data_IF_009385788580
#
_entry.id   IF_009385788580
#
_cell.length_a   1.000
_cell.length_b   1.000
_cell.length_c   1.000
_cell.angle_alpha   90.00
_cell.angle_beta   90.00
_cell.angle_gamma   90.00
#
_symmetry.space_group_name_H-M   'P 1'
#
loop_
_entity.id
_entity.type
_entity.pdbx_description
1 polymer ?
#
# COMPACT_ATOMS: atom_id res chain seq x y z
N UNK A 1 3.52 10.43 -1.69
CA UNK A 1 4.98 10.34 -2.11
C UNK A 1 5.97 11.23 -1.28
N UNK A 2 6.71 10.04 -0.54
CA UNK A 2 8.04 10.68 0.18
C UNK A 2 8.64 11.67 -0.61
N UNK A 3 9.34 12.36 0.13
CA UNK A 3 10.42 13.77 -0.40
C UNK A 3 11.38 13.03 -0.80
N UNK A 4 12.12 13.16 -1.61
CA UNK A 4 13.46 12.91 -2.20
C UNK A 4 15.14 13.49 -1.04
N UNK A 5 15.08 11.90 -0.36
CA UNK A 5 16.34 11.83 0.17
C UNK A 5 17.66 11.40 0.02
N UNK A 6 18.76 11.92 -0.41
CA UNK A 6 20.08 11.60 -1.08
C UNK A 6 20.55 10.75 -0.13
N UNK A 7 20.67 10.59 1.13
CA UNK A 7 21.48 10.07 1.77
C UNK A 7 21.02 8.19 1.96
N UNK A 8 19.58 8.35 1.88
CA UNK A 8 18.99 7.25 1.79
C UNK A 8 18.93 6.43 0.16
N UNK A 9 19.12 7.48 -0.28
CA UNK A 9 19.12 7.00 -1.80
C UNK A 9 20.49 6.37 -2.34
N UNK A 10 21.39 6.89 -1.62
CA UNK A 10 22.86 6.71 -1.26
C UNK A 10 23.00 4.87 -0.57
N UNK A 11 22.54 5.14 0.32
CA UNK A 11 22.33 3.52 1.14
C UNK A 11 21.70 3.00 0.33
N UNK A 12 20.97 2.83 -0.38
CA UNK A 12 20.86 1.74 -1.65
C UNK A 12 19.10 1.54 -1.60
N UNK A 13 18.47 2.51 -0.97
CA UNK A 13 16.95 3.23 -1.29
C UNK A 13 16.82 3.64 -2.26
N UNK A 14 15.64 2.68 -2.95
CA UNK A 14 15.08 2.94 -4.30
C UNK A 14 14.36 4.47 -4.56
N UNK A 15 14.61 5.34 -5.65
CA UNK A 15 14.15 6.70 -5.50
C UNK A 15 13.06 6.12 -6.95
N UNK A 16 11.94 7.38 -7.09
CA UNK A 16 11.20 7.28 -8.09
C UNK A 16 11.04 8.70 -8.55
N UNK A 17 10.87 8.06 -10.26
CA UNK A 17 11.22 9.36 -11.37
C UNK A 17 9.65 9.96 -11.35
N UNK A 18 9.87 11.15 -12.28
CA UNK A 18 8.62 11.80 -12.62
C UNK A 18 8.02 11.13 -13.39
N UNK A 19 8.07 10.16 -14.56
CA UNK A 19 7.54 9.68 -15.49
C UNK A 19 7.01 7.57 -14.41
N UNK A 20 7.92 7.71 -13.03
CA UNK A 20 7.05 6.82 -12.35
C UNK A 20 7.92 5.73 -12.46
N UNK A 21 8.86 5.85 -12.90
CA UNK A 21 10.06 4.59 -13.33
C UNK A 21 10.47 4.65 -11.44
N UNK A 22 10.93 3.54 -11.37
CA UNK A 22 11.53 2.76 -10.42
C UNK A 22 13.41 2.74 -10.46
N UNK A 23 14.24 4.16 -9.60
CA UNK A 23 15.63 4.14 -9.82
C UNK A 23 16.13 4.34 -9.03
N UNK A 24 17.61 3.96 -9.15
CA UNK A 24 18.55 3.30 -7.88
C UNK A 24 19.58 4.05 -8.02
N UNK A 25 20.53 5.32 -6.85
CA UNK A 25 21.63 6.23 -6.91
C UNK A 25 22.67 4.74 -6.47
N UNK A 26 24.04 5.28 -6.79
CA UNK A 26 24.58 4.33 -6.49
C UNK A 26 26.19 4.95 -6.35
N UNK A 27 26.38 6.33 -6.91
CA UNK A 27 27.68 6.81 -5.71
C UNK A 27 27.14 7.94 -6.74
N UNK A 28 27.72 8.89 -5.63
CA UNK A 28 27.90 10.44 -5.91
C UNK A 28 28.99 10.76 -6.34
N UNK A 29 30.05 12.04 -7.61
CA UNK A 29 30.69 11.97 -7.99
C UNK A 29 31.53 12.67 -7.26
N UNK A 30 32.92 12.38 -6.72
CA UNK A 30 33.73 12.93 -6.35
C UNK A 30 34.26 14.44 -6.44
N UNK A 31 34.11 15.19 -5.16
CA UNK A 31 34.14 16.71 -5.96
C UNK A 31 34.47 17.67 -6.94
N UNK A 32 36.25 16.84 -6.45
CA UNK A 32 37.15 17.27 -7.58
C UNK A 32 36.90 16.82 -9.01
N UNK A 33 35.85 16.53 -9.33
CA UNK A 33 35.72 15.52 -10.48
C UNK A 33 34.16 16.36 -11.30
N UNK A 34 33.62 17.11 -10.22
CA UNK A 34 32.23 17.65 -10.54
C UNK A 34 32.51 19.22 -11.83
N UNK A 35 33.59 19.29 -11.25
CA UNK A 35 33.61 21.01 -11.92
C UNK A 35 33.44 20.54 -13.57
N UNK A 36 34.16 19.21 -13.88
CA UNK A 36 34.37 18.48 -15.20
C UNK A 36 33.14 17.81 -15.72
N UNK A 37 32.73 17.26 -14.92
CA UNK A 37 31.66 16.54 -15.21
C UNK A 37 30.28 16.90 -14.67
N UNK A 38 29.36 16.48 -15.83
CA UNK A 38 28.23 16.91 -15.91
C UNK A 38 26.88 16.58 -14.70
N UNK A 39 27.26 15.81 -13.82
CA UNK A 39 26.55 15.15 -13.06
C UNK A 39 27.25 14.96 -11.71
N UNK A 40 26.55 15.23 -10.33
CA UNK A 40 26.94 14.70 -9.13
C UNK A 40 26.32 13.56 -8.66
N UNK A 41 25.29 12.57 -9.15
CA UNK A 41 25.27 11.81 -8.61
C UNK A 41 24.63 11.05 -9.88
N UNK A 42 24.93 9.71 -9.72
CA UNK A 42 25.19 8.64 -10.79
C UNK A 42 24.13 7.25 -10.40
N UNK A 43 23.38 7.04 -10.82
CA UNK A 43 22.66 5.63 -11.22
C UNK A 43 22.18 5.00 -12.11
N UNK A 44 20.90 4.04 -11.68
CA UNK A 44 20.69 3.48 -12.97
C UNK A 44 18.72 3.63 -12.44
N UNK A 45 18.01 2.88 -13.68
CA UNK A 45 16.49 3.43 -13.98
C UNK A 45 16.10 1.48 -14.17
N UNK A 46 15.54 1.27 -13.83
CA UNK A 46 15.16 -0.10 -14.37
C UNK A 46 13.81 -0.47 -15.32
N UNK A 47 14.35 -0.58 -16.26
CA UNK A 47 12.89 -0.72 -17.55
C UNK A 47 12.54 -2.40 -18.20
N UNK A 48 11.81 -2.77 -17.54
CA UNK A 48 11.83 -4.25 -17.56
C UNK A 48 13.14 -5.03 -17.25
N UNK A 49 13.26 -5.92 -18.15
CA UNK A 49 14.90 -6.58 -17.80
C UNK A 49 16.36 -6.05 -18.25
N UNK A 50 15.78 -4.84 -17.97
CA UNK A 50 17.25 -3.55 -18.55
C UNK A 50 17.31 -2.97 -17.63
N UNK A 51 18.53 -2.33 -17.10
CA UNK A 51 18.81 -1.04 -16.42
C UNK A 51 19.47 -0.07 -17.32
N UNK A 52 19.26 0.88 -16.98
CA UNK A 52 19.85 1.97 -17.65
C UNK A 52 20.44 3.21 -16.87
N UNK A 53 21.64 3.34 -17.27
CA UNK A 53 22.47 4.90 -16.37
C UNK A 53 21.89 5.60 -16.78
N UNK A 54 21.71 6.59 -15.54
CA UNK A 54 21.02 7.65 -15.20
C UNK A 54 21.91 8.72 -14.76
N UNK A 55 21.76 10.46 -15.13
CA UNK A 55 22.88 10.95 -14.25
C UNK A 55 21.78 12.61 -14.14
N UNK A 56 22.29 12.49 -12.43
CA UNK A 56 21.46 13.62 -12.04
C UNK A 56 22.62 14.92 -11.04
N UNK A 57 21.93 15.95 -11.00
CA UNK A 57 22.26 17.05 -9.91
C UNK A 57 22.29 16.14 -8.55
N UNK A 58 22.49 16.97 -7.80
CA UNK A 58 22.56 16.86 -6.28
C UNK A 58 20.86 16.61 -5.47
N UNK A 59 20.18 17.70 -6.61
CA UNK A 59 18.98 17.95 -5.82
C UNK A 59 17.85 17.00 -6.86
N UNK A 60 18.60 15.92 -7.88
CA UNK A 60 17.93 14.67 -8.21
C UNK A 60 17.33 15.43 -9.80
N UNK A 61 17.79 16.20 -10.34
CA UNK A 61 16.94 16.78 -11.90
C UNK A 61 18.00 15.99 -12.31
N UNK A 62 16.94 15.73 -13.23
CA UNK A 62 17.55 14.72 -14.67
C UNK A 62 18.36 15.81 -15.54
N UNK A 63 19.76 15.46 -16.24
CA UNK A 63 20.09 16.42 -17.13
C UNK A 63 19.65 16.03 -18.62
N UNK A 64 18.50 15.49 -18.47
CA UNK A 64 17.76 15.59 -20.04
C UNK A 64 17.26 16.69 -19.70
N UNK A 65 16.61 17.02 -21.17
CA UNK A 65 15.75 17.93 -21.63
C UNK A 65 15.04 18.07 -21.23
N UNK A 66 13.90 17.00 -20.87
CA UNK A 66 12.77 17.02 -20.35
C UNK A 66 12.40 16.82 -18.99
N UNK A 67 13.17 16.80 -18.00
CA UNK A 67 12.61 16.76 -16.85
C UNK A 67 11.60 15.30 -16.24
N UNK A 68 11.14 14.32 -17.21
CA UNK A 68 10.64 13.32 -16.76
C UNK A 68 11.20 12.15 -16.25
N UNK A 69 12.89 12.56 -16.18
CA UNK A 69 13.72 11.82 -15.27
C UNK A 69 14.28 12.40 -13.96
N UNK A 70 13.47 13.44 -13.83
CA UNK A 70 14.23 13.98 -12.65
C UNK A 70 13.45 13.05 -11.54
N UNK A 71 14.27 12.65 -10.38
CA UNK A 71 14.25 12.29 -9.21
C UNK A 71 12.77 13.12 -8.39
N UNK A 72 11.65 12.49 -8.10
CA UNK A 72 10.46 13.06 -7.31
C UNK A 72 9.83 12.95 -6.24
N UNK A 73 11.10 11.59 -5.56
CA UNK A 73 10.69 11.54 -4.22
C UNK A 73 11.48 9.75 -4.05
N UNK A 74 11.50 9.27 -2.43
CA UNK A 74 11.25 7.70 -2.74
C UNK A 74 10.86 7.24 -2.81
N UNK A 75 11.37 6.17 -3.49
CA UNK A 75 10.68 4.86 -3.98
C UNK A 75 9.95 4.11 -2.99
N UNK A 76 8.06 4.29 -2.57
CA UNK A 76 7.56 3.45 -1.94
C UNK A 76 7.13 2.04 -2.46
N UNK A 77 7.60 0.87 -2.36
CA UNK A 77 6.80 -0.68 -2.63
C UNK A 77 5.32 -0.65 -3.53
N UNK A 78 4.89 -0.47 -4.05
CA UNK A 78 3.21 -0.55 -4.30
C UNK A 78 2.56 -1.72 -3.72
N UNK A 79 1.72 -1.00 -2.53
CA UNK A 79 0.82 -1.85 -2.01
C UNK A 79 0.26 -2.52 -3.00
N UNK A 80 -0.49 -3.87 -2.72
CA UNK A 80 -0.83 -4.35 -3.41
C UNK A 80 -2.27 -4.26 -3.00
N UNK A 81 -2.79 -3.93 -4.28
CA UNK A 81 -4.11 -3.31 -3.70
C UNK A 81 -4.76 -4.40 -4.38
N UNK A 82 -5.81 -5.59 -3.22
CA UNK A 82 -6.45 -6.20 -3.39
C UNK A 82 -8.16 -5.59 -3.66
N UNK A 83 -8.53 -5.97 -5.05
CA UNK A 83 -9.89 -4.92 -5.32
C UNK A 83 -10.84 -6.37 -4.93
N UNK A 84 -12.12 -6.38 -3.87
CA UNK A 84 -12.76 -7.21 -3.68
C UNK A 84 -13.87 -7.02 -4.15
N UNK A 85 -15.17 -7.83 -4.46
CA UNK A 85 -16.88 -8.11 -4.62
C UNK A 85 -16.93 -8.49 -3.10
N UNK A 86 -17.53 -7.81 -2.49
CA UNK A 86 -18.03 -7.87 -1.19
C UNK A 86 -19.97 -8.38 -0.87
N UNK A 87 -20.14 -9.41 -0.14
CA UNK A 87 -21.71 -8.56 -0.11
C UNK A 87 -22.00 -7.41 1.04
N UNK A 88 -22.72 -6.69 1.09
CA UNK A 88 -23.22 -5.56 1.84
C UNK A 88 -23.58 -5.72 3.39
N UNK A 89 -22.78 -5.45 4.51
CA UNK A 89 -23.41 -5.80 5.58
C UNK A 89 -24.79 -5.29 5.91
N UNK A 90 -25.45 -5.73 6.87
CA UNK A 90 -27.06 -5.18 7.06
C UNK A 90 -27.13 -3.92 7.71
N UNK A 91 -28.02 -2.96 7.32
CA UNK A 91 -27.94 -1.57 7.80
C UNK A 91 -29.15 -1.53 9.29
N UNK A 92 -30.44 -2.44 9.34
CA UNK A 92 -30.84 -2.37 9.93
C UNK A 92 -31.35 -3.99 10.11
N UNK A 93 -31.96 -4.46 11.73
CA UNK A 93 -32.31 -5.86 12.00
C UNK A 93 -33.24 -5.67 13.11
N UNK A 94 -33.91 -6.91 12.59
CA UNK A 94 -35.25 -6.73 13.66
C UNK A 94 -34.99 -7.45 15.35
N UNK A 95 -35.78 -7.06 16.11
CA UNK A 95 -35.35 -8.15 17.35
C UNK A 95 -35.59 -9.64 17.53
N UNK A 96 -35.13 -10.48 17.49
CA UNK A 96 -35.18 -11.48 17.61
C UNK A 96 -34.59 -12.28 16.12
N UNK A 97 -34.24 -11.53 15.12
CA UNK A 97 -33.70 -12.05 13.98
C UNK A 97 -32.65 -12.44 13.96
N UNK A 98 -32.93 -14.10 13.45
CA UNK A 98 -31.33 -14.98 13.35
C UNK A 98 -30.40 -13.97 12.01
N UNK A 99 -29.09 -13.60 12.61
CA UNK A 99 -27.95 -12.86 11.98
C UNK A 99 -26.81 -13.72 12.30
N UNK A 100 -25.70 -13.43 11.32
CA UNK A 100 -24.31 -13.89 11.65
C UNK A 100 -23.72 -12.68 11.76
N UNK A 101 -22.04 -13.20 12.21
CA UNK A 101 -21.01 -12.54 12.53
C UNK A 101 -20.05 -13.28 12.29
N UNK A 102 -18.58 -12.54 12.33
CA UNK A 102 -17.54 -12.55 12.50
C UNK A 102 -16.86 -12.48 13.72
N UNK A 103 -16.54 -13.78 14.56
CA UNK A 103 -15.80 -14.15 16.10
C UNK A 103 -14.22 -14.24 15.52
N UNK A 104 -13.73 -13.01 15.80
CA UNK A 104 -12.33 -12.49 15.47
C UNK A 104 -11.45 -12.90 16.83
N UNK A 105 -11.78 -13.73 17.94
CA UNK A 105 -11.43 -13.28 18.98
C UNK A 105 -9.56 -14.23 19.06
N UNK A 106 -8.66 -13.56 19.59
CA UNK A 106 -7.40 -14.46 19.64
C UNK A 106 -6.53 -15.62 19.56
N UNK A 107 -8.15 -16.74 20.11
CA UNK A 107 -7.84 -17.82 20.27
C UNK A 107 -8.87 -18.92 19.50
N UNK A 108 -9.83 -18.04 18.40
CA UNK A 108 -10.89 -18.18 17.88
C UNK A 108 -11.42 -17.68 16.83
N UNK A 109 -11.00 -18.08 15.46
CA UNK A 109 -11.58 -17.16 14.31
C UNK A 109 -12.88 -18.24 13.71
N UNK A 110 -13.71 -17.64 13.98
CA UNK A 110 -14.87 -18.52 12.92
C UNK A 110 -16.32 -17.62 12.57
N UNK A 111 -17.06 -18.07 12.02
CA UNK A 111 -18.22 -17.26 11.85
C UNK A 111 -19.58 -17.96 13.10
N UNK A 112 -20.52 -17.20 13.84
CA UNK A 112 -21.31 -17.44 14.42
C UNK A 112 -22.13 -17.20 14.61
N UNK A 113 -23.70 -17.16 14.94
CA UNK A 113 -24.64 -16.36 14.87
C UNK A 113 -25.47 -16.09 15.86
N UNK A 114 -26.46 -15.37 16.27
CA UNK A 114 -27.01 -14.69 17.55
C UNK A 114 -28.38 -14.71 17.09
N UNK A 115 -29.81 -14.23 17.85
CA UNK A 115 -30.70 -13.74 17.93
C UNK A 115 -30.60 -12.21 18.32
N UNK A 116 -30.80 -11.32 17.27
CA UNK A 116 -30.31 -9.97 18.03
C UNK A 116 -31.23 -9.10 18.62
N UNK A 117 -30.44 -8.33 20.08
CA UNK A 117 -31.46 -8.24 20.71
C UNK A 117 -30.89 -6.59 20.88
N UNK A 118 -31.77 -5.44 20.75
CA UNK A 118 -31.38 -4.06 20.57
C UNK A 118 -30.81 -3.91 22.01
N UNK A 119 -31.15 -4.13 23.51
CA UNK A 119 -30.76 -3.85 24.46
C UNK A 119 -29.11 -4.51 24.85
N UNK A 120 -28.47 -5.13 23.77
CA UNK A 120 -26.87 -5.71 24.15
C UNK A 120 -26.56 -4.68 23.37
N UNK A 121 -25.63 -4.00 23.96
CA UNK A 121 -24.34 -3.35 23.40
C UNK A 121 -24.33 -3.69 22.76
N UNK A 122 -23.42 -5.17 22.88
CA UNK A 122 -22.39 -5.81 21.98
C UNK A 122 -23.10 -6.36 20.54
N UNK A 123 -24.66 -6.68 20.28
CA UNK A 123 -25.11 -6.90 18.91
C UNK A 123 -25.39 -5.17 18.48
N UNK A 124 -26.06 -3.98 19.17
CA UNK A 124 -25.68 -2.74 18.62
C UNK A 124 -24.62 -2.49 17.68
N UNK A 125 -23.36 -2.54 18.66
CA UNK A 125 -22.23 -2.24 18.46
C UNK A 125 -21.63 -2.68 16.54
N UNK A 126 -21.96 -4.09 16.91
CA UNK A 126 -22.01 -5.07 15.50
C UNK A 126 -22.21 -4.36 14.36
N UNK A 127 -23.74 -4.47 14.64
CA UNK A 127 -24.41 -3.29 13.37
C UNK A 127 -24.14 -2.42 12.92
N UNK A 128 -23.89 -1.17 13.97
CA UNK A 128 -23.67 -0.12 13.66
C UNK A 128 -21.80 0.11 12.86
N UNK A 129 -21.22 -1.48 13.21
CA UNK A 129 -20.02 -1.27 12.49
C UNK A 129 -19.58 -1.89 10.94
N UNK A 130 -21.15 -2.37 10.92
CA UNK A 130 -21.03 -2.84 9.63
C UNK A 130 -20.73 -4.64 9.53
N UNK A 131 -20.67 -4.99 10.86
CA UNK A 131 -20.63 -6.46 11.42
C UNK A 131 -21.24 -7.63 11.07
N UNK A 132 -22.58 -7.32 10.53
CA UNK A 132 -23.75 -8.28 10.71
C UNK A 132 -23.99 -8.46 9.73
N UNK A 133 -24.76 -9.84 9.58
CA UNK A 133 -25.15 -10.53 7.77
C UNK A 133 -26.18 -11.03 7.93
N UNK A 134 -27.32 -10.71 7.07
CA UNK A 134 -27.94 -11.84 6.75
C UNK A 134 -27.98 -13.44 6.55
N UNK A 135 -27.08 -13.98 5.73
CA UNK A 135 -26.41 -15.14 5.33
C UNK A 135 -25.36 -15.59 6.57
N UNK A 136 -24.79 -16.86 6.66
CA UNK A 136 -23.37 -17.62 6.99
C UNK A 136 -22.93 -17.29 5.56
N UNK A 137 -23.21 -17.16 4.07
CA UNK A 137 -22.44 -17.36 3.27
C UNK A 137 -22.22 -16.29 2.72
N UNK A 138 -22.65 -15.28 2.92
CA UNK A 138 -22.54 -13.66 3.75
C UNK A 138 -21.31 -12.84 4.51
N UNK A 139 -21.16 -13.61 5.67
CA UNK A 139 -20.17 -13.34 6.40
C UNK A 139 -18.94 -14.53 6.13
N UNK A 140 -19.09 -15.39 5.16
CA UNK A 140 -18.02 -16.67 4.85
C UNK A 140 -17.01 -15.57 3.99
N UNK A 141 -17.98 -14.98 2.94
CA UNK A 141 -16.74 -14.10 1.97
C UNK A 141 -15.90 -13.17 2.60
N UNK A 142 -16.49 -12.23 3.71
CA UNK A 142 -15.70 -11.46 4.22
C UNK A 142 -14.79 -12.37 5.41
N UNK A 143 -14.90 -13.34 6.31
CA UNK A 143 -13.99 -14.29 6.16
C UNK A 143 -12.69 -14.92 5.88
N UNK A 144 -13.03 -15.16 4.44
CA UNK A 144 -11.97 -15.65 3.33
C UNK A 144 -11.26 -14.14 2.75
N UNK A 145 -11.99 -13.05 2.53
CA UNK A 145 -11.39 -11.82 2.35
C UNK A 145 -10.50 -11.76 3.39
N UNK A 146 -10.59 -11.57 4.68
CA UNK A 146 -9.95 -10.78 5.51
C UNK A 146 -8.59 -12.24 5.56
N UNK A 147 -8.70 -13.46 5.82
CA UNK A 147 -7.99 -14.17 5.78
C UNK A 147 -6.62 -14.75 4.65
N UNK A 148 -7.58 -14.39 3.40
CA UNK A 148 -6.58 -13.89 2.10
C UNK A 148 -5.95 -13.06 2.41
N UNK A 149 -6.31 -11.71 2.68
CA UNK A 149 -5.40 -10.34 2.77
C UNK A 149 -4.75 -10.20 3.94
N UNK A 150 -4.43 -11.55 5.08
CA UNK A 150 -3.39 -11.11 5.84
C UNK A 150 -2.10 -11.88 5.86
N UNK A 151 -0.88 -11.06 6.26
CA UNK A 151 -0.19 -10.97 5.86
C UNK A 151 0.60 -11.15 7.33
#
# INVERSE_FOLDING_TARGET
MKAFDLEKAIAGEPVVLRDGSKAFVKFEVPKELRENNFADIVGFRIRGNEFIVEEWDIDGVARSSCGHRDIVGMYEEPRPTVTLTLPCPLKSVTVGQRVFYLDLNKQCERICAFLFQKDSTYHFNLLKNGGIFSTEEDAQAWFDAMKNARR
#
